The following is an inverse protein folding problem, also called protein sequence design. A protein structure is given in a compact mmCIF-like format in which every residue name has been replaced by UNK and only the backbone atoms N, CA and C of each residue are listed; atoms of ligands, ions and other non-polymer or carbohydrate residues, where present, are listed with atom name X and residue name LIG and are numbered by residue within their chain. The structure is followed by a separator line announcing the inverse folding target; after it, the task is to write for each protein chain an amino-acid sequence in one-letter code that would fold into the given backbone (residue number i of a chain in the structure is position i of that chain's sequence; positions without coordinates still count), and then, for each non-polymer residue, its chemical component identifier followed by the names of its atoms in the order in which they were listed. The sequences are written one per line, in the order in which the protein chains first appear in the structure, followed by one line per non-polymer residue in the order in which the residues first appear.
data_IF_007425386669
#
_entry.id   IF_007425386669
#
_cell.length_a   1.000
_cell.length_b   1.000
_cell.length_c   1.000
_cell.angle_alpha   90.00
_cell.angle_beta   90.00
_cell.angle_gamma   90.00
#
_symmetry.space_group_name_H-M   'P 1'
#
loop_
_entity.id
_entity.type
_entity.pdbx_description
1 polymer ?
#
# COMPACT_ATOMS: atom_id res chain seq x y z
N UNK A 1 37.23 -27.81 2.58
CA UNK A 1 37.91 -26.79 2.17
C UNK A 1 36.43 -26.35 1.70
N UNK A 2 35.62 -25.46 2.11
CA UNK A 2 34.35 -24.77 1.74
C UNK A 2 35.02 -23.89 0.20
N UNK A 3 34.46 -24.75 -1.17
CA UNK A 3 34.63 -24.05 -2.51
C UNK A 3 34.15 -22.69 -2.03
N UNK A 4 34.77 -21.86 -2.29
CA UNK A 4 34.62 -20.07 -1.89
C UNK A 4 34.44 -20.29 -3.79
N UNK A 5 33.22 -20.13 -4.36
CA UNK A 5 32.91 -19.85 -5.53
C UNK A 5 33.00 -18.15 -6.08
N UNK A 6 34.02 -17.67 -6.43
CA UNK A 6 33.84 -15.98 -6.66
C UNK A 6 32.72 -15.83 -8.23
N UNK A 7 32.11 -15.14 -8.14
CA UNK A 7 30.53 -14.65 -9.19
C UNK A 7 31.91 -13.99 -9.78
N UNK A 8 31.59 -14.31 -11.73
CA UNK A 8 32.04 -13.77 -12.64
C UNK A 8 31.59 -12.48 -12.62
N UNK A 9 32.21 -11.21 -12.75
CA UNK A 9 31.52 -9.89 -13.41
C UNK A 9 30.07 -9.55 -13.45
N UNK A 10 29.91 -10.70 -14.47
CA UNK A 10 27.96 -11.05 -15.06
C UNK A 10 27.36 -11.55 -14.33
N UNK A 11 27.88 -12.53 -13.38
CA UNK A 11 26.66 -12.63 -12.49
C UNK A 11 26.75 -12.14 -11.36
N UNK A 12 27.34 -11.09 -10.66
CA UNK A 12 27.14 -9.68 -9.90
C UNK A 12 26.45 -9.12 -10.52
N UNK A 13 26.57 -8.57 -11.70
CA UNK A 13 25.53 -7.60 -12.20
C UNK A 13 24.63 -8.09 -12.39
N UNK A 14 24.24 -9.41 -12.63
CA UNK A 14 22.70 -9.96 -12.61
C UNK A 14 22.34 -10.01 -11.13
N UNK A 15 22.56 -10.85 -10.46
CA UNK A 15 22.22 -10.44 -9.26
C UNK A 15 22.14 -9.10 -8.28
N UNK A 16 22.64 -8.15 -8.49
CA UNK A 16 22.84 -7.24 -8.05
C UNK A 16 20.95 -5.95 -9.18
N UNK A 17 20.79 -6.22 -10.34
CA UNK A 17 19.74 -6.02 -11.17
C UNK A 17 18.32 -6.59 -11.05
N UNK A 18 18.34 -8.28 -10.36
CA UNK A 18 17.49 -8.56 -9.62
C UNK A 18 17.27 -8.20 -8.22
N UNK A 19 18.20 -7.50 -7.48
CA UNK A 19 18.21 -7.08 -6.40
C UNK A 19 17.61 -5.64 -5.88
N UNK A 20 17.73 -4.67 -7.52
CA UNK A 20 17.18 -3.90 -7.44
C UNK A 20 15.78 -3.83 -8.38
N UNK A 21 15.22 -4.77 -8.63
CA UNK A 21 13.94 -5.03 -9.77
C UNK A 21 13.12 -5.24 -8.55
N UNK A 22 13.47 -6.33 -7.13
CA UNK A 22 13.34 -6.83 -6.32
C UNK A 22 12.35 -5.60 -5.20
N UNK A 23 14.01 -4.41 -4.78
CA UNK A 23 13.38 -3.67 -4.03
C UNK A 23 12.32 -2.51 -4.58
N UNK A 24 12.45 -2.42 -5.58
CA UNK A 24 11.29 -1.40 -6.52
C UNK A 24 10.38 -1.63 -6.50
N UNK A 25 9.80 -3.23 -7.01
CA UNK A 25 8.95 -3.92 -6.36
C UNK A 25 8.08 -3.84 -5.21
N UNK A 26 8.48 -4.10 -4.10
CA UNK A 26 8.36 -4.19 -2.65
C UNK A 26 7.67 -2.54 -2.67
N UNK A 27 9.00 -1.06 -3.31
CA UNK A 27 8.50 -0.08 -2.86
C UNK A 27 7.44 0.27 -3.40
N UNK A 28 6.78 -0.31 -4.90
CA UNK A 28 5.88 0.38 -5.42
C UNK A 28 4.48 -0.68 -4.70
N UNK A 29 4.58 -1.85 -4.10
CA UNK A 29 3.83 -3.12 -3.99
C UNK A 29 3.07 -1.86 -2.12
N UNK A 30 4.49 -1.63 -1.28
CA UNK A 30 3.88 -0.32 -0.64
C UNK A 30 3.21 0.37 -0.80
N UNK A 31 3.36 1.44 -1.73
CA UNK A 31 2.49 2.59 -2.07
C UNK A 31 1.28 2.08 -2.74
N UNK A 32 1.48 0.81 -3.62
CA UNK A 32 -0.05 0.55 -3.60
C UNK A 32 -1.17 0.17 -2.20
N UNK A 33 -0.21 -0.37 -1.02
CA UNK A 33 -1.24 -0.36 -0.01
C UNK A 33 -1.41 1.26 0.39
N UNK A 34 -0.30 2.15 0.17
CA UNK A 34 -1.14 3.16 0.62
C UNK A 34 -1.88 3.74 0.18
N UNK A 35 -1.70 3.81 -1.10
CA UNK A 35 -3.01 4.34 -1.94
C UNK A 35 -4.22 3.50 -1.70
N UNK A 36 -4.67 2.79 -1.39
CA UNK A 36 -5.41 1.73 -0.94
C UNK A 36 -6.26 2.25 0.08
N UNK A 37 -5.25 2.04 0.58
CA UNK A 37 -5.43 2.89 2.38
C UNK A 37 -6.33 4.55 2.59
N UNK A 38 -5.34 5.39 1.77
CA UNK A 38 -5.76 6.67 1.69
C UNK A 38 -6.88 7.16 0.85
N UNK A 39 -6.85 6.55 -0.22
CA UNK A 39 -8.14 6.75 -1.19
C UNK A 39 -9.24 5.46 -1.43
N UNK A 40 -9.53 4.52 -1.16
CA UNK A 40 -10.11 3.28 -1.33
C UNK A 40 -10.87 2.93 -0.13
N UNK A 41 -10.14 3.44 1.20
CA UNK A 41 -11.19 3.36 2.11
C UNK A 41 -12.24 4.46 2.55
N UNK A 42 -11.67 5.56 2.18
CA UNK A 42 -12.51 7.10 2.55
C UNK A 42 -13.50 6.77 1.45
N UNK A 43 -13.63 6.19 -0.01
CA UNK A 43 -14.39 6.14 -0.59
C UNK A 43 -15.34 5.21 -0.56
N UNK A 44 -14.90 4.00 0.15
CA UNK A 44 -15.97 3.12 0.40
C UNK A 44 -16.76 3.02 1.58
N UNK A 45 -16.17 4.25 2.70
CA UNK A 45 -17.11 4.91 3.41
C UNK A 45 -18.42 6.24 2.68
N UNK A 46 -17.67 6.51 1.99
CA UNK A 46 -18.82 7.77 1.23
C UNK A 46 -19.54 7.30 0.13
N UNK A 47 -19.48 5.65 -0.31
CA UNK A 47 -20.06 4.84 -1.41
C UNK A 47 -21.41 4.37 -0.21
N UNK A 48 -21.06 3.43 1.44
CA UNK A 48 -21.73 3.41 1.69
C UNK A 48 -22.95 3.72 2.79
N UNK A 49 -22.54 5.49 2.96
CA UNK A 49 -23.26 6.14 3.25
C UNK A 49 -24.98 6.42 2.70
N UNK A 50 -25.73 6.29 3.34
CA UNK A 50 -27.35 6.37 3.07
C UNK A 50 -27.91 7.81 3.31
N UNK A 51 -28.92 8.38 2.35
CA UNK A 51 -29.59 9.44 2.50
C UNK A 51 -30.56 9.23 3.23
N UNK A 52 -30.88 9.55 4.30
CA UNK A 52 -32.20 10.03 5.25
C UNK A 52 -32.38 11.58 5.88
N UNK A 53 -33.46 11.69 6.13
CA UNK A 53 -33.87 12.73 6.65
C UNK A 53 -34.01 12.90 8.02
N UNK A 54 -32.89 13.52 8.63
CA UNK A 54 -32.44 13.72 10.09
C UNK A 54 -33.49 14.91 10.80
N UNK A 55 -33.77 14.99 11.70
CA UNK A 55 -34.57 15.66 13.14
C UNK A 55 -34.08 16.01 14.40
N UNK A 56 -33.61 17.44 14.25
CA UNK A 56 -32.65 17.79 15.52
C UNK A 56 -33.59 17.65 16.65
N UNK A 57 -32.96 16.85 17.65
CA UNK A 57 -33.81 16.63 19.26
C UNK A 57 -33.71 17.83 20.34
N UNK A 58 -32.07 18.14 19.47
CA UNK A 58 -31.33 19.27 20.48
C UNK A 58 -29.59 19.28 20.00
N UNK A 59 -28.97 20.54 20.55
CA UNK A 59 -27.78 20.98 20.74
C UNK A 59 -27.27 21.99 21.80
N UNK A 60 -26.03 21.56 22.23
CA UNK A 60 -25.29 22.10 23.21
C UNK A 60 -24.07 21.82 22.78
N UNK A 61 -23.66 22.87 24.06
CA UNK A 61 -21.72 22.90 23.93
C UNK A 61 -21.03 21.98 25.33
N UNK A 62 -19.92 21.17 24.66
CA UNK A 62 -19.21 20.11 25.56
C UNK A 62 -18.67 20.91 26.75
N UNK A 63 -18.87 20.54 27.81
CA UNK A 63 -18.37 21.02 29.51
C UNK A 63 -19.32 21.44 30.15
N UNK A 64 -18.54 21.42 31.81
CA UNK A 64 -19.34 21.61 33.04
C UNK A 64 -20.16 22.42 33.16
N UNK A 65 -20.22 23.92 32.30
CA UNK A 65 -21.11 25.04 32.41
C UNK A 65 -21.69 25.48 31.59
N UNK A 66 -23.15 25.83 31.15
CA UNK A 66 -24.01 26.23 30.08
C UNK A 66 -23.16 28.07 29.98
N UNK A 67 -22.28 28.51 30.91
CA UNK A 67 -21.92 29.74 30.91
C UNK A 67 -19.92 29.47 30.50
N UNK A 68 -19.57 28.21 30.30
CA UNK A 68 -18.04 28.16 29.67
C UNK A 68 -18.26 27.28 29.37
N UNK A 69 -18.21 26.73 28.02
CA UNK A 69 -17.35 25.69 27.79
C UNK A 69 -16.16 24.90 27.11
N UNK A 70 -16.18 23.65 27.34
CA UNK A 70 -14.41 23.19 27.38
C UNK A 70 -14.51 23.52 25.82
N UNK A 71 -12.83 24.04 25.80
CA UNK A 71 -12.12 24.84 24.56
C UNK A 71 -11.70 23.31 24.00
N UNK A 72 -11.57 23.00 22.60
CA UNK A 72 -10.72 22.49 22.35
C UNK A 72 -9.69 22.79 21.14
N UNK A 73 -8.19 22.12 21.13
CA UNK A 73 -7.31 22.33 20.49
C UNK A 73 -7.36 21.95 18.89
N UNK A 74 -6.83 23.03 18.12
CA UNK A 74 -6.57 22.60 16.71
C UNK A 74 -5.76 23.23 16.13
N UNK A 75 -4.64 22.42 15.27
CA UNK A 75 -3.49 22.75 14.34
C UNK A 75 -4.01 23.71 13.37
N UNK A 76 -3.23 24.92 12.57
CA UNK A 76 -4.07 25.95 11.54
C UNK A 76 -2.79 25.86 10.92
N UNK A 77 -3.01 25.55 9.44
CA UNK A 77 -1.55 25.50 8.29
C UNK A 77 -1.60 26.77 8.31
N UNK A 78 -0.65 27.55 8.29
CA UNK A 78 -0.25 29.22 7.64
C UNK A 78 0.94 29.33 6.51
N UNK A 79 0.95 27.63 6.21
CA UNK A 79 1.93 27.53 5.15
C UNK A 79 2.52 26.66 5.42
N UNK A 80 4.16 26.97 4.70
CA UNK A 80 5.24 25.86 4.58
C UNK A 80 6.03 25.35 5.88
N UNK A 81 6.17 26.26 7.19
CA UNK A 81 6.92 26.55 8.25
C UNK A 81 6.36 26.88 9.30
N UNK A 82 4.75 27.59 9.46
CA UNK A 82 4.16 28.26 10.86
C UNK A 82 3.13 27.25 11.26
N UNK A 83 2.92 26.68 12.20
CA UNK A 83 2.66 25.43 13.07
C UNK A 83 1.77 26.72 14.00
N UNK A 84 0.48 26.85 13.25
CA UNK A 84 -0.63 27.22 14.51
C UNK A 84 -1.43 26.66 15.30
N UNK A 85 -1.14 26.92 16.68
CA UNK A 85 -2.01 26.58 17.62
C UNK A 85 -3.64 27.53 17.79
N UNK A 86 -4.76 26.99 17.42
CA UNK A 86 -5.52 27.94 17.63
C UNK A 86 -6.86 26.88 18.29
N UNK A 87 -7.93 27.42 19.04
CA UNK A 87 -9.24 26.51 19.66
C UNK A 87 -10.53 26.97 19.55
N UNK A 88 -11.36 26.48 19.53
CA UNK A 88 -12.78 26.29 19.44
C UNK A 88 -13.74 25.52 20.65
N UNK A 89 -14.84 25.76 20.76
CA UNK A 89 -15.75 25.21 21.49
C UNK A 89 -16.47 24.22 20.75
N UNK A 90 -16.70 23.19 21.32
CA UNK A 90 -16.93 21.53 21.01
C UNK A 90 -18.90 21.62 21.15
N UNK A 91 -19.11 21.63 19.72
CA UNK A 91 -20.87 21.30 19.69
C UNK A 91 -21.31 20.39 19.07
N UNK A 92 -22.08 19.39 20.34
CA UNK A 92 -23.17 18.35 19.74
C UNK A 92 -24.19 18.62 19.61
N UNK A 93 -24.62 18.36 17.86
CA UNK A 93 -25.92 18.45 17.82
C UNK A 93 -26.86 16.96 17.66
N UNK A 94 -27.81 16.47 18.18
CA UNK A 94 -28.33 15.29 18.60
C UNK A 94 -29.10 15.58 17.05
N UNK A 95 -29.16 14.40 16.80
CA UNK A 95 -30.34 13.68 15.73
C UNK A 95 -31.45 13.01 15.65
N UNK A 96 -32.47 12.28 14.89
CA UNK A 96 -33.25 11.30 14.84
C UNK A 96 -33.23 11.35 13.35
N UNK A 97 -33.47 9.89 12.96
CA UNK A 97 -33.71 9.64 11.60
C UNK A 97 -34.37 8.14 11.40
N UNK A 98 -35.14 8.03 10.21
CA UNK A 98 -35.73 6.52 9.94
C UNK A 98 -34.87 6.06 8.87
N UNK A 99 -34.18 4.97 9.48
CA UNK A 99 -33.28 3.88 8.31
C UNK A 99 -34.62 3.71 7.12
N UNK A 100 -33.90 3.03 5.89
CA UNK A 100 -34.64 2.52 5.18
C UNK A 100 -35.42 1.47 5.66
N UNK A 101 -34.81 0.76 6.97
CA UNK A 101 -35.98 -0.62 7.23
C UNK A 101 -37.01 0.01 7.86
N UNK A 102 -37.25 1.55 8.05
CA UNK A 102 -38.53 2.01 9.24
C UNK A 102 -38.08 2.24 10.43
N UNK A 103 -36.82 1.67 11.34
CA UNK A 103 -35.84 1.89 12.35
C UNK A 103 -35.86 3.29 12.60
N UNK A 104 -36.62 3.96 13.78
CA UNK A 104 -36.17 5.11 14.34
C UNK A 104 -34.91 5.07 14.82
N UNK A 105 -33.60 6.03 14.97
CA UNK A 105 -32.65 6.49 15.45
C UNK A 105 -32.01 7.79 15.65
N UNK A 106 -31.27 7.55 16.65
CA UNK A 106 -30.45 8.80 17.39
C UNK A 106 -28.95 8.75 16.73
N UNK A 107 -28.53 9.82 16.37
CA UNK A 107 -26.72 9.81 15.84
C UNK A 107 -26.36 11.66 16.63
N UNK A 108 -25.13 11.37 16.97
CA UNK A 108 -24.99 12.75 16.63
C UNK A 108 -24.33 13.31 15.05
N UNK A 109 -24.62 14.52 14.81
CA UNK A 109 -24.77 15.18 13.87
C UNK A 109 -23.25 15.80 13.40
N UNK A 110 -22.39 15.32 12.30
CA UNK A 110 -20.80 16.02 11.78
C UNK A 110 -21.48 16.68 10.75
N UNK A 111 -20.60 17.66 10.04
CA UNK A 111 -20.16 18.58 8.86
C UNK A 111 -20.14 17.48 7.54
N UNK A 112 -19.61 17.09 7.83
CA UNK A 112 -19.26 15.84 6.43
C UNK A 112 -18.92 14.19 7.02
N UNK A 113 -18.64 13.56 5.66
CA UNK A 113 -18.97 12.05 5.98
C UNK A 113 -17.54 11.64 6.29
N UNK A 114 -16.55 12.76 6.38
CA UNK A 114 -15.17 12.27 6.94
C UNK A 114 -14.95 12.51 8.34
N UNK A 115 -15.97 13.46 8.63
CA UNK A 115 -15.99 13.39 10.39
C UNK A 115 -16.22 12.71 11.35
N UNK A 116 -17.30 11.23 10.44
CA UNK A 116 -18.26 10.73 11.44
C UNK A 116 -17.21 9.68 12.21
N UNK A 117 -17.65 10.00 13.36
CA UNK A 117 -17.17 9.33 14.77
C UNK A 117 -16.26 10.42 15.19
N UNK A 118 -16.25 11.78 14.84
CA UNK A 118 -15.64 13.14 15.75
C UNK A 118 -16.68 13.42 16.93
N UNK A 119 -16.50 13.51 17.97
CA UNK A 119 -17.35 14.28 18.98
C UNK A 119 -17.89 15.61 19.05
N UNK A 120 -17.57 16.73 18.26
CA UNK A 120 -17.64 17.60 18.06
C UNK A 120 -18.59 18.02 16.15
N UNK A 121 -19.47 18.72 16.23
CA UNK A 121 -20.50 19.00 14.96
C UNK A 121 -19.63 19.57 13.88
N UNK A 122 -18.72 20.34 14.18
CA UNK A 122 -17.83 21.09 13.20
C UNK A 122 -16.48 21.69 13.86
N UNK A 123 -15.50 21.32 13.06
CA UNK A 123 -13.94 21.73 13.71
C UNK A 123 -13.75 22.77 13.00
N UNK A 124 -13.72 23.96 13.14
CA UNK A 124 -13.14 25.35 12.73
C UNK A 124 -11.73 25.33 13.24
N UNK A 125 -10.57 25.86 12.67
CA UNK A 125 -9.23 26.01 12.84
C UNK A 125 -8.95 27.07 12.13
N UNK A 126 -9.40 28.54 12.81
CA UNK A 126 -8.84 29.68 12.70
C UNK A 126 -7.58 30.20 13.16
N UNK A 127 -6.53 31.10 13.02
CA UNK A 127 -5.67 31.00 13.79
C UNK A 127 -6.26 32.31 14.70
N UNK A 128 -7.42 32.49 14.50
CA UNK A 128 -8.51 33.26 15.60
C UNK A 128 -8.99 32.70 16.20
N UNK A 129 -9.26 32.25 17.82
CA UNK A 129 -10.10 31.47 18.60
C UNK A 129 -11.39 32.29 18.53
N UNK A 130 -11.50 33.37 18.30
CA UNK A 130 -13.04 33.94 18.26
C UNK A 130 -13.53 34.15 17.29
N UNK A 131 -12.95 33.88 16.15
CA UNK A 131 -13.39 33.56 14.76
C UNK A 131 -14.30 32.36 14.54
N UNK A 132 -13.63 31.21 15.36
CA UNK A 132 -13.85 29.96 15.47
C UNK A 132 -15.15 29.92 15.90
N UNK A 133 -14.99 30.17 17.91
CA UNK A 133 -16.49 30.65 18.71
C UNK A 133 -17.26 30.93 17.48
N UNK A 134 -17.73 32.14 17.08
CA UNK A 134 -18.43 32.70 16.09
C UNK A 134 -18.60 31.63 14.77
N UNK A 135 -18.10 30.95 14.37
CA UNK A 135 -18.20 29.98 13.46
C UNK A 135 -19.15 28.51 13.77
N UNK A 136 -18.65 28.16 15.12
CA UNK A 136 -19.43 27.46 15.99
C UNK A 136 -21.05 27.73 16.08
N UNK A 137 -21.17 28.76 16.84
CA UNK A 137 -22.09 29.46 17.38
C UNK A 137 -23.22 29.99 15.93
N UNK A 138 -22.69 30.16 15.06
CA UNK A 138 -23.57 30.69 14.12
C UNK A 138 -23.86 28.70 13.14
N UNK A 139 -22.97 28.21 13.30
CA UNK A 139 -23.59 26.88 12.81
C UNK A 139 -24.69 26.05 13.69
N UNK A 140 -24.70 26.47 15.19
CA UNK A 140 -25.50 25.93 15.72
C UNK A 140 -27.05 26.61 15.17
N UNK A 141 -26.83 27.91 15.06
CA UNK A 141 -27.99 28.60 15.07
C UNK A 141 -28.63 28.43 13.28
N UNK A 142 -27.60 27.53 12.34
CA UNK A 142 -28.58 27.17 11.33
C UNK A 142 -28.94 25.61 11.30
N UNK A 143 -28.15 25.15 11.84
CA UNK A 143 -28.17 23.36 11.61
C UNK A 143 -28.42 22.86 13.26
N UNK A 144 -28.51 23.58 14.54
CA UNK A 144 -28.78 23.10 15.59
C UNK A 144 -30.04 23.14 16.71
N UNK A 145 -31.15 23.47 16.28
CA UNK A 145 -32.33 24.14 16.46
C UNK A 145 -33.11 22.95 16.77
N UNK A 146 -34.02 22.53 17.93
CA UNK A 146 -34.43 21.42 17.94
C UNK A 146 -35.91 21.42 17.18
N UNK A 147 -35.99 20.29 16.76
CA UNK A 147 -37.10 20.66 15.51
C UNK A 147 -37.06 20.82 13.67
N UNK A 148 -35.26 21.30 13.88
CA UNK A 148 -35.25 21.37 12.30
C UNK A 148 -35.00 20.22 11.52
N UNK A 149 -35.62 20.53 10.30
CA UNK A 149 -35.35 18.80 9.66
C UNK A 149 -34.60 19.36 8.02
N UNK A 150 -33.51 17.89 7.71
CA UNK A 150 -32.75 18.02 6.32
C UNK A 150 -32.26 17.01 6.16
N UNK A 151 -31.80 16.91 5.00
CA UNK A 151 -31.09 15.70 4.40
C UNK A 151 -30.08 15.33 5.08
N UNK A 152 -29.14 14.40 5.77
CA UNK A 152 -28.08 13.80 6.08
C UNK A 152 -27.80 12.75 5.78
N UNK A 153 -26.43 12.03 5.89
CA UNK A 153 -26.07 10.74 5.49
C UNK A 153 -25.68 9.91 6.94
N UNK A 154 -26.02 8.80 6.81
CA UNK A 154 -25.86 7.84 7.81
C UNK A 154 -25.15 6.73 7.40
N UNK A 155 -24.01 5.71 7.97
CA UNK A 155 -23.56 4.74 7.57
C UNK A 155 -24.14 3.63 8.12
N UNK A 156 -25.20 2.54 7.28
CA UNK A 156 -26.10 1.37 8.02
C UNK A 156 -25.10 0.45 8.60
N UNK A 157 -23.58 0.47 8.91
CA UNK A 157 -22.97 -0.33 9.48
C UNK A 157 -22.46 0.28 10.79
N UNK A 158 -22.70 1.46 11.04
CA UNK A 158 -22.08 1.95 12.59
C UNK A 158 -23.73 3.59 12.56
N UNK A 159 -24.22 3.35 12.79
CA UNK A 159 -25.79 4.48 13.09
C UNK A 159 -25.67 5.62 14.20
N UNK A 160 -24.09 5.31 14.41
CA UNK A 160 -24.46 6.10 15.98
C UNK A 160 -23.80 8.08 15.27
N UNK A 161 -23.46 7.88 14.19
CA UNK A 161 -22.90 9.38 13.66
C UNK A 161 -23.74 9.29 12.36
N UNK A 162 -24.58 11.23 11.96
CA UNK A 162 -24.92 11.33 10.72
C UNK A 162 -24.05 12.95 10.28
N UNK A 163 -24.18 12.78 9.19
CA UNK A 163 -23.43 13.71 8.29
C UNK A 163 -24.50 14.65 7.65
N UNK A 164 -23.87 16.04 7.66
CA UNK A 164 -24.95 17.27 7.68
C UNK A 164 -24.39 17.07 5.65
N UNK A 165 -23.41 16.89 5.28
CA UNK A 165 -22.93 17.48 3.55
C UNK A 165 -22.54 15.90 3.13
N UNK A 166 -22.83 15.33 2.20
CA UNK A 166 -22.22 14.36 1.08
C UNK A 166 -20.80 14.74 0.49
N UNK A 167 -19.82 14.03 0.32
CA UNK A 167 -18.87 14.28 -0.41
C UNK A 167 -19.24 13.19 -1.62
N UNK A 168 -19.75 13.48 -2.80
CA UNK A 168 -19.52 13.25 -3.65
C UNK A 168 -18.06 12.56 -4.52
N UNK A 169 -17.98 10.76 -4.07
CA UNK A 169 -17.01 10.01 -4.02
C UNK A 169 -17.19 9.52 -5.77
N UNK A 170 -16.10 9.74 -6.65
CA UNK A 170 -15.99 9.18 -7.91
C UNK A 170 -15.95 7.80 -8.20
N UNK A 171 -16.78 6.79 -8.16
CA UNK A 171 -16.32 5.53 -8.31
C UNK A 171 -15.44 5.17 -9.02
N UNK A 172 -15.36 5.96 -10.08
CA UNK A 172 -14.24 5.77 -10.98
C UNK A 172 -12.85 6.32 -11.00
N UNK A 173 -12.99 7.91 -10.53
CA UNK A 173 -11.61 8.28 -10.04
C UNK A 173 -10.75 6.69 -9.13
N UNK A 174 -11.63 6.57 -8.05
CA UNK A 174 -11.22 5.70 -6.89
C UNK A 174 -10.65 4.27 -8.09
N UNK A 175 -11.17 3.78 -8.47
CA UNK A 175 -10.85 2.61 -9.29
C UNK A 175 -9.90 3.18 -10.41
N UNK A 176 -9.37 3.98 -10.93
CA UNK A 176 -8.18 4.64 -12.09
C UNK A 176 -7.20 4.60 -11.01
N UNK A 177 -7.42 5.16 -9.74
CA UNK A 177 -6.38 5.45 -8.55
C UNK A 177 -5.78 4.04 -8.16
N UNK A 178 -6.04 2.99 -8.40
CA UNK A 178 -6.31 1.81 -7.99
C UNK A 178 -5.68 1.01 -8.93
N UNK A 179 -6.52 0.83 -9.61
CA UNK A 179 -6.60 -0.35 -11.18
C UNK A 179 -4.83 -0.21 -11.88
N UNK A 180 -4.60 1.28 -12.09
CA UNK A 180 -3.62 1.71 -13.12
C UNK A 180 -2.08 1.00 -12.29
N UNK A 181 -1.55 1.22 -11.18
CA UNK A 181 -0.43 0.58 -10.77
C UNK A 181 -0.99 -0.50 -10.08
N UNK A 182 -1.61 -1.22 -10.35
CA UNK A 182 -1.44 -2.46 -9.65
C UNK A 182 -1.99 -3.12 -11.12
N UNK A 183 -2.24 -3.08 -12.26
CA UNK A 183 -1.80 -3.07 -13.65
C UNK A 183 -0.56 -3.39 -13.85
N UNK A 184 0.09 -2.00 -13.90
CA UNK A 184 1.75 -1.94 -14.02
C UNK A 184 2.13 -2.84 -13.20
N UNK A 185 2.06 -3.22 -11.98
CA UNK A 185 2.63 -4.35 -10.95
C UNK A 185 2.98 -5.66 -11.39
N UNK A 186 1.62 -6.16 -12.23
CA UNK A 186 0.90 -7.16 -12.25
C UNK A 186 2.38 -7.66 -13.87
N UNK A 187 1.80 -5.91 -15.12
CA UNK A 187 3.08 -6.83 -16.19
C UNK A 187 4.39 -6.75 -15.63
N UNK A 188 4.80 -6.03 -14.87
CA UNK A 188 5.91 -5.78 -14.27
C UNK A 188 6.57 -6.91 -13.95
N UNK A 189 5.87 -7.61 -12.98
CA UNK A 189 5.76 -8.51 -12.21
C UNK A 189 6.21 -10.17 -13.50
N UNK A 190 5.13 -10.47 -14.00
CA UNK A 190 5.20 -11.32 -15.39
C UNK A 190 6.60 -11.30 -16.31
N UNK A 191 6.55 -9.65 -16.38
CA UNK A 191 7.61 -9.77 -17.39
C UNK A 191 8.96 -10.09 -16.76
N UNK A 192 9.22 -9.61 -15.52
CA UNK A 192 10.60 -10.26 -14.78
C UNK A 192 10.47 -11.63 -14.49
N UNK A 193 9.34 -12.51 -14.13
CA UNK A 193 9.73 -13.50 -14.11
C UNK A 193 9.99 -14.17 -15.32
N UNK A 194 9.32 -13.93 -16.56
CA UNK A 194 9.79 -14.45 -17.51
C UNK A 194 11.34 -14.57 -18.56
N UNK A 195 11.28 -13.25 -17.56
CA UNK A 195 13.16 -12.67 -18.01
C UNK A 195 14.06 -13.53 -16.68
N UNK A 196 13.70 -13.88 -15.66
CA UNK A 196 14.71 -14.71 -14.66
C UNK A 196 14.53 -16.13 -15.12
N UNK A 197 13.71 -16.58 -15.27
CA UNK A 197 13.23 -17.86 -16.59
C UNK A 197 14.44 -18.41 -16.99
N UNK A 198 13.96 -17.72 -18.23
CA UNK A 198 14.41 -17.05 -19.67
C UNK A 198 16.06 -16.73 -19.29
N UNK A 199 16.52 -16.36 -18.28
CA UNK A 199 18.08 -16.32 -18.34
C UNK A 199 18.57 -17.22 -17.50
N UNK A 200 17.51 -18.09 -16.08
CA UNK A 200 18.37 -19.07 -15.92
C UNK A 200 18.35 -20.66 -16.54
N UNK A 201 17.82 -20.80 -17.86
CA UNK A 201 17.60 -21.68 -18.55
C UNK A 201 19.15 -21.53 -19.47
N UNK A 202 19.19 -20.01 -19.60
CA UNK A 202 20.38 -19.43 -20.43
C UNK A 202 21.70 -20.05 -19.79
N UNK A 203 21.72 -19.86 -18.37
CA UNK A 203 22.83 -19.81 -17.40
C UNK A 203 23.07 -21.68 -17.80
N UNK A 204 21.73 -22.60 -17.79
CA UNK A 204 21.55 -23.77 -17.41
C UNK A 204 22.14 -24.64 -18.60
N UNK A 205 21.78 -24.07 -19.97
CA UNK A 205 22.72 -24.34 -21.20
C UNK A 205 23.88 -24.04 -21.49
N UNK A 206 24.60 -23.04 -20.66
CA UNK A 206 25.84 -22.54 -21.24
C UNK A 206 26.77 -23.14 -20.32
N UNK A 207 26.41 -23.59 -18.66
CA UNK A 207 26.97 -24.28 -18.11
C UNK A 207 27.37 -25.71 -18.59
N UNK A 208 28.50 -26.44 -18.76
CA UNK A 208 29.22 -27.63 -18.73
C UNK A 208 28.78 -28.05 -17.52
N UNK A 209 27.71 -29.38 -17.46
CA UNK A 209 27.95 -30.49 -16.81
C UNK A 209 29.39 -30.87 -16.15
N UNK A 210 29.80 -31.00 -15.52
CA UNK A 210 31.08 -31.39 -15.16
C UNK A 210 30.66 -33.18 -14.47
N UNK A 211 30.63 -33.83 -15.40
CA UNK A 211 30.41 -34.61 -15.41
C UNK A 211 32.32 -35.70 -16.04
N UNK A 212 33.03 -34.59 -15.60
CA UNK A 212 34.27 -34.97 -15.96
C UNK A 212 35.44 -35.19 -14.63
N UNK A 213 34.56 -35.07 -13.28
CA UNK A 213 35.38 -35.63 -11.98
C UNK A 213 34.38 -36.90 -11.57
N UNK A 214 34.25 -37.76 -12.06
CA UNK A 214 34.12 -39.28 -11.57
C UNK A 214 35.14 -40.39 -11.86
N UNK A 215 36.06 -40.11 -10.46
CA UNK A 215 37.37 -41.11 -10.91
C UNK A 215 36.80 -42.73 -11.29
N UNK A 216 36.11 -43.16 -11.06
CA UNK A 216 35.22 -44.32 -11.50
C UNK A 216 34.95 -44.70 -12.57
N UNK A 217 34.72 -44.04 -13.67
CA UNK A 217 34.92 -44.09 -15.22
C UNK A 217 35.73 -44.72 -16.16
N UNK A 218 36.90 -44.17 -15.46
CA UNK A 218 38.77 -45.18 -16.38
C UNK A 218 38.79 -46.36 -15.78
N UNK A 219 38.23 -46.89 -15.07
CA UNK A 219 38.38 -47.93 -14.56
C UNK A 219 37.27 -48.94 -15.22
N UNK A 220 36.56 -48.93 -16.13
CA UNK A 220 35.75 -49.79 -16.95
C UNK A 220 36.39 -50.57 -18.30
N UNK A 221 37.18 -49.87 -18.61
CA UNK A 221 37.65 -50.65 -19.96
C UNK A 221 39.13 -51.39 -19.99
N UNK A 222 39.33 -52.76 -19.32
CA UNK A 222 40.23 -53.76 -19.57
C UNK A 222 39.47 -54.73 -19.60
N UNK A 223 39.62 -54.78 -21.33
CA UNK A 223 39.03 -56.53 -21.86
C UNK A 223 40.16 -57.63 -21.53
N UNK A 224 39.64 -58.55 -20.69
CA UNK A 224 40.15 -60.06 -20.20
C UNK A 224 40.19 -60.66 -21.44
N UNK A 225 41.46 -60.82 -22.54
CA UNK A 225 41.41 -62.49 -23.28
C UNK A 225 41.01 -62.16 -25.05
N UNK A 226 41.61 -63.32 -25.64
CA UNK A 226 42.77 -63.56 -25.32
C UNK A 226 44.16 -63.73 -26.45
N UNK A 227 45.53 -64.40 -26.06
CA UNK A 227 46.49 -65.05 -26.81
C UNK A 227 46.47 -65.47 -28.13
N UNK A 228 47.44 -64.77 -28.91
CA UNK A 228 48.13 -65.68 -29.55
C UNK A 228 49.59 -64.65 -30.44
N UNK A 229 50.37 -65.28 -31.07
CA UNK A 229 51.39 -64.77 -31.63
C UNK A 229 52.97 -63.68 -31.31
N UNK A 230 53.40 -64.14 -31.00
CA UNK A 230 55.31 -64.26 -31.24
C UNK A 230 55.24 -62.88 -32.40
N UNK A 231 56.19 -61.53 -32.31
CA UNK A 231 57.28 -61.57 -32.83
C UNK A 231 58.06 -59.99 -33.01
N UNK A 232 59.16 -59.72 -32.34
CA UNK A 232 60.22 -58.68 -32.67
C UNK A 232 59.64 -57.45 -32.11
N UNK A 233 60.33 -56.80 -31.05
CA UNK A 233 61.39 -55.88 -30.51
C UNK A 233 61.92 -55.06 -31.89
N UNK A 234 62.27 -53.72 -31.70
CA UNK A 234 62.22 -53.15 -31.09
C UNK A 234 62.57 -51.35 -31.45
N UNK A 235 62.00 -50.48 -30.72
CA UNK A 235 62.87 -49.27 -30.25
C UNK A 235 62.93 -47.89 -31.66
N UNK A 236 62.31 -47.34 -31.26
CA UNK A 236 63.08 -45.48 -31.28
C UNK A 236 62.48 -44.36 -30.54
N UNK A 237 63.03 -44.23 -29.89
CA UNK A 237 63.04 -42.95 -28.76
C UNK A 237 62.63 -41.85 -29.91
N UNK A 238 62.25 -40.28 -28.69
CA UNK A 238 61.55 -39.64 -29.25
C UNK A 238 62.12 -38.41 -30.10
N UNK A 239 61.12 -37.55 -31.03
CA UNK A 239 61.34 -36.35 -31.62
C UNK A 239 60.48 -34.72 -30.61
N UNK A 240 60.95 -34.61 -29.39
CA UNK A 240 60.99 -32.97 -29.00
C UNK A 240 61.69 -32.01 -30.33
N UNK A 241 60.61 -31.07 -30.84
CA UNK A 241 60.80 -30.44 -31.55
C UNK A 241 60.02 -28.88 -31.05
N UNK A 242 60.73 -28.22 -30.60
CA UNK A 242 60.47 -26.74 -29.69
C UNK A 242 60.40 -25.61 -31.22
N UNK A 243 59.79 -24.25 -31.04
CA UNK A 243 59.66 -23.17 -31.11
C UNK A 243 59.53 -23.01 -32.60
N UNK A 244 58.89 -21.84 -33.22
CA UNK A 244 58.66 -20.47 -32.52
C UNK A 244 57.26 -20.00 -33.00
N UNK A 245 56.74 -18.57 -32.21
CA UNK A 245 55.84 -17.54 -32.76
C UNK A 245 56.85 -16.01 -33.59
N UNK A 246 56.50 -16.42 -34.34
CA UNK A 246 56.31 -14.48 -34.92
C UNK A 246 55.97 -14.69 -36.12
#
# INVERSE_FOLDING_TARGET
MPIVRVLTPKERLVKLGIGMLCSVACLAAILLVVLGITVAQPAVLRMRTRQATCRVTGSHFVGDKPDRPSRFSCSCSLGRYDVCMSSYKCLVISVTFSTEDGEERTADLVESEKDLGNECAIVPCDRDHALNDDMVEVYQQYWGLAGQTYPCWYDPGNPSGAARTHQKSSSIEVFHALFWPALFLVVFSVAFALASIRFQRYIEATLPTNESNNPWSRLQDEPEGPGDENQLQPSSRPKLVFENFA
#
